data_IF_568215982280
#
_entry.id   IF_568215982280
#
_cell.length_a   1.000
_cell.length_b   1.000
_cell.length_c   1.000
_cell.angle_alpha   90.00
_cell.angle_beta   90.00
_cell.angle_gamma   90.00
#
_symmetry.space_group_name_H-M   'P 1'
#
loop_
_entity.id
_entity.type
_entity.pdbx_description
1 polymer ?
#
# COMPACT_ATOMS: atom_id res chain seq x y z
N UNK A 1 0.30 10.83 -10.17
CA UNK A 1 0.63 10.03 -10.01
C UNK A 1 1.13 9.81 -8.06
N UNK A 2 0.28 8.93 -7.48
CA UNK A 2 0.32 7.97 -6.33
C UNK A 2 1.97 7.91 -5.93
N UNK A 3 2.48 8.62 -4.12
CA UNK A 3 3.69 8.66 -4.29
C UNK A 3 4.24 6.84 -3.85
N UNK A 4 3.62 6.42 -3.12
CA UNK A 4 3.76 4.77 -3.64
C UNK A 4 4.58 4.13 -5.25
N UNK A 5 3.49 4.51 -5.95
CA UNK A 5 3.73 4.27 -7.22
C UNK A 5 5.68 5.04 -7.74
N UNK A 6 5.57 6.49 -7.72
CA UNK A 6 6.66 6.78 -8.20
C UNK A 6 8.18 6.18 -7.19
N UNK A 7 7.45 5.79 -6.09
CA UNK A 7 8.71 4.92 -5.47
C UNK A 7 9.15 3.75 -5.67
N UNK A 8 8.19 2.84 -7.11
CA UNK A 8 8.46 1.65 -7.46
C UNK A 8 7.83 0.89 -7.21
N UNK A 9 7.12 1.38 -6.00
CA UNK A 9 5.97 0.03 -5.00
C UNK A 9 4.91 0.17 -6.20
N UNK A 10 4.25 -1.11 -5.79
CA UNK A 10 3.37 -1.91 -6.99
C UNK A 10 2.16 -2.02 -5.95
N UNK A 11 0.95 -1.71 -6.51
CA UNK A 11 -0.17 -1.99 -5.55
C UNK A 11 -0.87 -3.47 -5.17
N UNK A 12 -1.33 -3.97 -4.31
CA UNK A 12 -1.74 -5.26 -4.78
C UNK A 12 -3.26 -5.58 -3.71
N UNK A 13 -4.29 -5.31 -4.73
CA UNK A 13 -5.84 -5.46 -4.22
C UNK A 13 -5.90 -6.48 -3.47
N UNK A 14 -5.17 -7.63 -3.85
CA UNK A 14 -5.34 -9.13 -3.03
C UNK A 14 -4.95 -9.09 -1.64
N UNK A 15 -4.50 -8.10 -1.42
CA UNK A 15 -3.98 -7.76 0.20
C UNK A 15 -4.61 -6.35 0.38
N UNK A 16 -5.33 -5.87 0.23
CA UNK A 16 -5.90 -4.72 1.02
C UNK A 16 -6.65 -5.15 2.33
N UNK A 17 -6.75 -4.50 2.92
CA UNK A 17 -7.77 -5.13 4.56
C UNK A 17 -8.44 -3.80 4.89
N UNK A 18 -8.86 -4.22 5.89
CA UNK A 18 -9.79 -3.21 6.94
C UNK A 18 -9.10 -3.38 8.12
N UNK A 19 -8.56 -1.87 8.48
CA UNK A 19 -7.77 -1.19 9.76
C UNK A 19 -8.45 -1.74 11.15
N UNK A 20 -7.77 -2.69 11.45
CA UNK A 20 -8.53 -3.33 12.91
C UNK A 20 -8.91 -2.32 13.75
N UNK A 21 -7.92 -1.12 14.09
CA UNK A 21 -8.27 0.13 14.87
C UNK A 21 -9.08 1.38 14.22
N UNK A 22 -9.92 1.04 13.43
CA UNK A 22 -10.73 2.12 12.59
C UNK A 22 -12.32 1.55 13.39
N UNK A 23 -12.70 2.24 14.44
CA UNK A 23 -14.39 2.04 14.66
C UNK A 23 -15.46 1.58 13.57
N UNK A 24 -16.15 0.90 13.34
CA UNK A 24 -17.19 1.15 12.45
C UNK A 24 -18.60 1.98 12.10
N UNK A 25 -17.74 3.07 13.34
CA UNK A 25 -18.59 4.50 13.49
C UNK A 25 -18.03 5.47 11.87
N UNK A 26 -16.94 4.83 11.43
CA UNK A 26 -15.95 5.53 10.21
C UNK A 26 -15.70 4.59 9.35
N UNK A 27 -16.73 4.01 9.03
CA UNK A 27 -16.27 3.01 7.64
C UNK A 27 -15.17 3.55 6.48
N UNK A 28 -15.82 4.72 5.81
CA UNK A 28 -14.73 5.39 5.18
C UNK A 28 -13.46 5.63 5.13
N UNK A 29 -12.81 5.07 6.65
CA UNK A 29 -11.29 5.14 6.78
C UNK A 29 -10.70 3.92 7.19
N UNK A 30 -12.12 2.50 7.32
CA UNK A 30 -11.49 1.43 7.74
C UNK A 30 -10.70 0.49 6.58
N UNK A 31 -10.89 0.70 5.36
CA UNK A 31 -10.53 0.52 4.21
C UNK A 31 -9.12 1.03 3.66
N UNK A 32 -7.79 -0.24 3.69
CA UNK A 32 -6.71 0.50 3.67
C UNK A 32 -5.93 -0.59 2.35
N UNK A 33 -5.14 0.14 1.27
CA UNK A 33 -4.66 -0.03 0.04
C UNK A 33 -3.49 -0.37 0.22
N UNK A 34 -3.30 -2.28 -0.24
CA UNK A 34 -2.02 -2.34 0.12
C UNK A 34 -0.78 -2.02 -1.14
N UNK A 35 0.29 -1.82 -0.57
CA UNK A 35 1.55 -1.62 -1.68
C UNK A 35 2.91 -1.92 -1.38
N UNK A 36 3.10 -2.97 -2.14
CA UNK A 36 4.60 -3.86 -1.94
C UNK A 36 5.59 -3.28 -2.28
N UNK A 37 7.17 -3.04 -2.28
CA UNK A 37 8.05 -3.58 -3.01
C UNK A 37 9.04 -4.39 -2.53
N UNK A 38 9.76 -5.14 -3.43
CA UNK A 38 10.36 -6.60 -3.18
C UNK A 38 12.12 -5.53 -3.00
N UNK A 39 12.44 -6.41 -1.90
CA UNK A 39 14.21 -5.70 -1.60
C UNK A 39 14.74 -5.80 -3.41
N UNK A 40 14.92 -6.51 -3.83
CA UNK A 40 15.18 -6.37 -5.33
C UNK A 40 15.11 -5.09 -5.95
N UNK A 41 13.80 -5.23 -6.16
CA UNK A 41 13.06 -3.88 -6.64
C UNK A 41 13.81 -2.75 -6.36
N UNK A 42 13.95 -2.81 -5.01
CA UNK A 42 14.43 -1.36 -4.12
C UNK A 42 16.09 -1.22 -4.89
N UNK A 43 16.77 -2.29 -4.36
CA UNK A 43 18.17 -2.20 -5.37
C UNK A 43 18.05 -1.95 -6.51
N UNK A 44 17.34 -2.04 -7.58
CA UNK A 44 17.61 -1.75 -8.96
C UNK A 44 17.29 0.01 -9.07
N UNK A 45 16.07 0.31 -8.22
CA UNK A 45 15.60 1.81 -8.15
C UNK A 45 16.45 2.83 -7.21
N UNK A 46 17.85 2.59 -7.08
CA UNK A 46 19.00 3.23 -5.96
C UNK A 46 20.21 3.10 -7.18
N UNK A 47 19.85 2.58 -8.61
CA UNK A 47 21.14 2.98 -9.36
C UNK A 47 20.93 4.10 -9.97
#
# INVERSE_FOLDING_TARGET
TAVMERLGMRADPSADFDHPGIPDSHPALKRHVFYRLTAQNWRKNRR
#
